data_IF_430737837818
#
_entry.id   IF_430737837818
#
_cell.length_a   1.000
_cell.length_b   1.000
_cell.length_c   1.000
_cell.angle_alpha   90.00
_cell.angle_beta   90.00
_cell.angle_gamma   90.00
#
_symmetry.space_group_name_H-M   'P 1'
#
loop_
_entity.id
_entity.type
_entity.pdbx_description
1 polymer ?
2 non-polymer ?
3 non-polymer ?
4 water ?
#
# COMPACT_ATOMS: atom_id res chain seq x y z
N UNK A 1 12.53 1.42 20.00
CA UNK A 1 11.76 2.01 18.92
C UNK A 1 12.64 2.78 17.95
N UNK A 2 13.96 2.64 18.11
CA UNK A 2 14.89 3.22 17.15
C UNK A 2 15.12 2.25 16.00
N UNK A 3 15.01 2.76 14.79
CA UNK A 3 15.34 1.94 13.62
C UNK A 3 16.85 1.84 13.49
N UNK A 4 17.30 0.74 12.90
CA UNK A 4 18.72 0.40 12.79
C UNK A 4 19.16 0.53 11.34
N UNK A 5 19.99 1.51 11.00
CA UNK A 5 20.42 1.67 9.60
C UNK A 5 21.16 0.48 9.04
N UNK A 6 21.70 -0.40 9.90
CA UNK A 6 22.47 -1.55 9.44
C UNK A 6 21.61 -2.80 9.22
N UNK A 7 20.30 -2.72 9.47
CA UNK A 7 19.42 -3.87 9.27
C UNK A 7 18.61 -3.71 7.99
N UNK A 8 18.29 -4.85 7.36
CA UNK A 8 17.24 -4.89 6.35
C UNK A 8 15.91 -4.47 6.95
N UNK A 9 14.94 -4.12 6.11
CA UNK A 9 13.63 -3.71 6.64
C UNK A 9 13.01 -4.67 7.63
N UNK A 10 13.21 -5.98 7.45
CA UNK A 10 12.69 -6.99 8.37
C UNK A 10 13.19 -6.88 9.80
N UNK A 11 14.28 -6.17 10.04
CA UNK A 11 14.75 -5.92 11.39
C UNK A 11 14.20 -4.67 12.02
N UNK A 12 13.57 -3.82 11.23
CA UNK A 12 13.08 -2.53 11.67
C UNK A 12 11.57 -2.42 11.70
N UNK A 13 10.88 -3.31 10.97
CA UNK A 13 9.42 -3.35 10.90
C UNK A 13 8.95 -4.78 11.09
N UNK A 14 7.73 -4.94 11.60
CA UNK A 14 7.13 -6.27 11.74
C UNK A 14 6.64 -6.73 10.37
N UNK A 15 7.45 -7.49 9.66
CA UNK A 15 7.06 -8.00 8.35
C UNK A 15 6.49 -9.42 8.43
N UNK A 16 6.18 -9.90 9.63
CA UNK A 16 5.49 -11.18 9.76
C UNK A 16 4.05 -11.12 9.27
N UNK A 17 3.49 -9.93 9.04
CA UNK A 17 2.14 -9.79 8.51
C UNK A 17 2.14 -9.35 7.07
N UNK A 18 3.29 -9.38 6.39
CA UNK A 18 3.39 -8.90 5.02
C UNK A 18 4.17 -9.88 4.14
N UNK A 19 3.77 -9.93 2.87
CA UNK A 19 4.60 -10.40 1.77
C UNK A 19 4.87 -9.20 0.85
N UNK A 20 5.81 -9.35 -0.08
CA UNK A 20 6.20 -8.21 -0.93
C UNK A 20 6.04 -8.53 -2.42
N UNK A 21 5.28 -7.70 -3.12
CA UNK A 21 5.16 -7.79 -4.58
C UNK A 21 6.10 -6.77 -5.23
N UNK A 22 6.85 -7.21 -6.23
CA UNK A 22 7.92 -6.46 -6.87
C UNK A 22 7.58 -6.08 -8.30
N UNK A 23 8.37 -5.18 -8.89
CA UNK A 23 8.16 -4.80 -10.28
C UNK A 23 8.99 -5.59 -11.28
N UNK A 24 9.64 -6.66 -10.82
CA UNK A 24 10.33 -7.61 -11.67
C UNK A 24 9.54 -8.92 -11.66
N UNK A 25 9.84 -9.78 -12.61
CA UNK A 25 9.04 -10.98 -12.73
C UNK A 25 9.52 -11.87 -13.86
N UNK A 26 8.90 -13.04 -13.93
CA UNK A 26 9.21 -14.04 -14.92
C UNK A 26 7.90 -14.73 -15.30
N UNK A 27 7.72 -14.96 -16.61
CA UNK A 27 6.51 -15.62 -17.12
C UNK A 27 5.29 -14.73 -16.94
N UNK A 28 5.46 -13.42 -17.10
CA UNK A 28 4.38 -12.48 -16.92
C UNK A 28 3.82 -12.38 -15.51
N UNK A 29 4.43 -13.09 -14.56
CA UNK A 29 4.00 -13.12 -13.17
C UNK A 29 5.04 -12.40 -12.33
N UNK A 30 4.61 -11.59 -11.38
CA UNK A 30 5.57 -10.77 -10.67
C UNK A 30 6.27 -11.60 -9.59
N UNK A 31 7.52 -11.25 -9.31
CA UNK A 31 8.24 -11.85 -8.18
C UNK A 31 7.58 -11.44 -6.88
N UNK A 32 7.36 -12.40 -6.00
CA UNK A 32 6.82 -12.16 -4.67
C UNK A 32 7.80 -12.69 -3.64
N UNK A 33 8.13 -11.87 -2.64
CA UNK A 33 8.97 -12.30 -1.51
C UNK A 33 8.04 -12.72 -0.38
N UNK A 34 8.19 -13.97 0.07
CA UNK A 34 7.39 -14.50 1.17
C UNK A 34 7.75 -13.81 2.48
N UNK A 35 6.77 -13.75 3.38
CA UNK A 35 7.03 -13.17 4.70
C UNK A 35 8.26 -13.78 5.36
N UNK A 36 8.40 -15.11 5.32
CA UNK A 36 9.54 -15.74 6.00
C UNK A 36 10.87 -15.22 5.48
N UNK A 37 10.93 -14.80 4.21
CA UNK A 37 12.16 -14.26 3.65
C UNK A 37 12.32 -12.76 3.83
N UNK A 38 11.23 -12.05 4.14
CA UNK A 38 11.32 -10.63 4.49
C UNK A 38 11.81 -10.42 5.91
N UNK A 39 11.44 -11.33 6.82
CA UNK A 39 11.62 -11.10 8.24
C UNK A 39 13.08 -11.07 8.65
N UNK A 40 13.37 -10.23 9.64
CA UNK A 40 14.65 -10.25 10.31
C UNK A 40 15.63 -9.19 9.78
N UNK A 41 16.61 -8.89 10.61
CA UNK A 41 17.64 -7.92 10.25
C UNK A 41 18.43 -8.37 9.02
N UNK A 42 18.50 -9.68 8.77
CA UNK A 42 19.15 -10.20 7.57
C UNK A 42 18.17 -10.65 6.50
N UNK A 43 16.95 -10.12 6.53
CA UNK A 43 15.94 -10.42 5.56
C UNK A 43 16.19 -9.78 4.20
N UNK A 44 15.20 -9.94 3.33
CA UNK A 44 15.33 -9.52 1.94
C UNK A 44 15.58 -8.01 1.81
N UNK A 45 16.51 -7.67 0.91
CA UNK A 45 16.61 -6.32 0.37
C UNK A 45 16.86 -6.43 -1.11
N UNK A 46 16.45 -5.40 -1.85
CA UNK A 46 16.67 -5.36 -3.27
C UNK A 46 16.73 -3.95 -3.80
N UNK A 47 16.85 -3.79 -5.12
CA UNK A 47 17.05 -2.45 -5.67
C UNK A 47 15.87 -1.51 -5.47
N UNK A 48 14.65 -2.00 -5.25
CA UNK A 48 13.50 -1.15 -5.04
C UNK A 48 12.92 -1.22 -3.63
N UNK A 49 13.60 -1.93 -2.70
CA UNK A 49 13.07 -2.15 -1.35
C UNK A 49 14.29 -2.31 -0.45
N UNK A 50 14.63 -1.24 0.28
CA UNK A 50 15.90 -1.26 1.00
C UNK A 50 15.84 -0.26 2.16
N UNK A 51 16.85 -0.36 3.03
CA UNK A 51 16.93 0.50 4.21
C UNK A 51 17.72 1.77 3.90
N UNK A 52 17.19 2.91 4.34
CA UNK A 52 17.87 4.19 4.30
C UNK A 52 19.06 4.14 5.26
N UNK A 53 20.28 4.20 4.74
CA UNK A 53 21.45 4.01 5.57
C UNK A 53 21.71 5.18 6.53
N UNK A 54 20.99 6.29 6.39
CA UNK A 54 21.16 7.38 7.34
C UNK A 54 20.28 7.22 8.58
N UNK A 55 19.14 6.52 8.48
CA UNK A 55 18.18 6.53 9.58
C UNK A 55 17.38 5.26 9.76
N UNK A 56 17.59 4.22 8.97
CA UNK A 56 16.86 2.96 9.16
C UNK A 56 15.47 2.88 8.57
N UNK A 57 14.97 3.94 7.93
CA UNK A 57 13.65 3.91 7.35
C UNK A 57 13.63 3.03 6.09
N UNK A 58 12.41 2.67 5.66
CA UNK A 58 12.21 1.83 4.49
C UNK A 58 11.98 2.69 3.25
N UNK A 59 12.77 2.43 2.20
CA UNK A 59 12.64 3.10 0.91
C UNK A 59 12.05 2.12 -0.10
N UNK A 60 10.98 2.56 -0.78
CA UNK A 60 10.31 1.75 -1.81
C UNK A 60 10.22 2.58 -3.08
N UNK A 61 10.83 2.09 -4.16
CA UNK A 61 10.71 2.74 -5.47
C UNK A 61 9.93 1.85 -6.44
N UNK A 62 9.42 2.48 -7.50
CA UNK A 62 8.70 1.71 -8.50
C UNK A 62 8.79 2.42 -9.83
N UNK A 63 8.86 1.68 -10.93
CA UNK A 63 8.91 2.31 -12.25
C UNK A 63 7.53 2.61 -12.81
N UNK A 64 7.52 3.52 -13.79
CA UNK A 64 6.31 3.94 -14.46
C UNK A 64 5.82 2.97 -15.53
N UNK A 65 4.98 3.50 -16.43
CA UNK A 65 4.17 2.75 -17.39
C UNK A 65 4.88 1.50 -17.92
N UNK A 66 4.39 0.30 -17.63
CA UNK A 66 5.07 -0.92 -18.13
C UNK A 66 5.18 -0.99 -19.63
N UNK A 67 4.26 -0.36 -20.37
CA UNK A 67 4.39 -0.34 -21.81
C UNK A 67 5.68 0.36 -22.24
N UNK A 68 6.21 1.24 -21.42
CA UNK A 68 7.47 1.92 -21.69
C UNK A 68 8.64 1.26 -20.99
N UNK A 69 8.47 0.91 -19.71
CA UNK A 69 9.59 0.48 -18.88
C UNK A 69 9.84 -1.02 -18.92
N UNK A 70 8.87 -1.82 -19.36
CA UNK A 70 9.03 -3.26 -19.36
C UNK A 70 8.87 -3.92 -18.01
N UNK A 71 8.45 -3.19 -16.98
CA UNK A 71 8.31 -3.77 -15.66
C UNK A 71 7.14 -4.77 -15.64
N UNK A 72 7.18 -5.68 -14.67
CA UNK A 72 6.21 -6.77 -14.55
C UNK A 72 4.97 -6.31 -13.79
N UNK A 73 3.81 -6.80 -14.21
CA UNK A 73 2.53 -6.46 -13.57
C UNK A 73 1.82 -7.73 -13.11
N UNK A 74 1.06 -7.60 -12.04
CA UNK A 74 0.20 -8.68 -11.57
C UNK A 74 -0.95 -8.91 -12.55
N UNK A 75 -1.67 -10.01 -12.34
CA UNK A 75 -2.67 -10.51 -13.28
C UNK A 75 -3.61 -9.45 -13.83
N UNK A 76 -4.41 -8.82 -12.97
CA UNK A 76 -5.42 -7.91 -13.44
C UNK A 76 -5.02 -6.44 -13.35
N UNK A 77 -3.74 -6.15 -13.57
CA UNK A 77 -3.22 -4.80 -13.42
C UNK A 77 -2.37 -4.38 -14.62
N UNK A 78 -2.41 -3.08 -14.94
CA UNK A 78 -1.55 -2.49 -15.95
C UNK A 78 -0.48 -1.55 -15.36
N UNK A 79 -0.15 -1.73 -14.08
CA UNK A 79 0.77 -0.84 -13.37
C UNK A 79 1.73 -1.67 -12.52
N UNK A 80 2.96 -1.18 -12.37
CA UNK A 80 3.99 -1.87 -11.60
C UNK A 80 4.06 -1.38 -10.15
N UNK A 81 4.60 -2.23 -9.26
CA UNK A 81 4.57 -1.92 -7.85
C UNK A 81 5.77 -2.51 -7.11
N UNK A 82 6.16 -1.82 -6.03
CA UNK A 82 6.87 -2.40 -4.89
C UNK A 82 5.92 -2.20 -3.72
N UNK A 83 5.17 -3.25 -3.35
CA UNK A 83 4.02 -3.07 -2.47
C UNK A 83 3.87 -4.27 -1.56
N UNK A 84 3.59 -4.01 -0.28
CA UNK A 84 3.36 -5.07 0.70
C UNK A 84 1.91 -5.51 0.66
N UNK A 85 1.71 -6.83 0.73
CA UNK A 85 0.42 -7.49 0.66
C UNK A 85 0.23 -8.29 1.95
N UNK A 86 -0.88 -8.05 2.63
CA UNK A 86 -1.08 -8.63 3.96
C UNK A 86 -1.14 -10.15 3.94
N UNK A 87 -0.49 -10.79 4.93
CA UNK A 87 -0.53 -12.23 5.16
C UNK A 87 -0.81 -12.51 6.63
N UNK A 88 -1.15 -13.77 6.89
CA UNK A 88 -1.42 -14.25 8.24
C UNK A 88 -0.11 -14.36 9.00
N UNK A 89 -0.09 -13.82 10.23
CA UNK A 89 1.16 -13.77 10.99
C UNK A 89 1.65 -15.16 11.36
N UNK A 90 0.74 -16.10 11.61
CA UNK A 90 1.13 -17.43 12.04
C UNK A 90 1.69 -18.26 10.89
N UNK A 91 1.01 -18.25 9.74
CA UNK A 91 1.31 -19.16 8.64
C UNK A 91 2.06 -18.55 7.47
N UNK A 92 2.10 -17.23 7.34
CA UNK A 92 2.66 -16.60 6.15
C UNK A 92 1.79 -16.67 4.92
N UNK A 93 0.61 -17.26 5.00
CA UNK A 93 -0.23 -17.41 3.82
C UNK A 93 -1.06 -16.15 3.60
N UNK A 94 -1.44 -15.92 2.34
CA UNK A 94 -2.36 -14.83 2.01
C UNK A 94 -3.60 -14.94 2.89
N UNK A 95 -4.11 -13.79 3.32
CA UNK A 95 -5.20 -13.74 4.27
C UNK A 95 -6.19 -12.67 3.84
N UNK A 96 -7.32 -12.67 4.53
CA UNK A 96 -8.33 -11.62 4.44
C UNK A 96 -9.18 -11.69 5.69
N UNK A 97 -10.04 -10.68 5.85
CA UNK A 97 -10.77 -10.47 7.09
C UNK A 97 -12.10 -9.79 6.84
N UNK A 98 -13.03 -10.02 7.76
CA UNK A 98 -14.34 -9.41 7.69
C UNK A 98 -14.30 -8.02 8.30
N UNK A 99 -14.95 -7.06 7.71
CA UNK A 99 -14.92 -5.71 8.27
C UNK A 99 -15.72 -5.53 9.56
N UNK A 100 -16.20 -6.61 10.16
CA UNK A 100 -16.77 -6.50 11.49
C UNK A 100 -15.65 -6.40 12.52
N UNK A 101 -15.93 -5.76 13.63
CA UNK A 101 -14.81 -5.53 14.51
C UNK A 101 -13.81 -4.58 13.87
N UNK A 102 -12.60 -4.56 14.41
CA UNK A 102 -11.65 -3.48 14.19
C UNK A 102 -10.54 -3.95 13.27
N UNK A 103 -10.33 -3.22 12.18
CA UNK A 103 -9.28 -3.53 11.22
C UNK A 103 -8.66 -2.22 10.77
N UNK A 104 -7.41 -1.96 11.16
CA UNK A 104 -6.77 -0.69 10.80
C UNK A 104 -5.34 -0.92 10.32
N UNK A 105 -4.92 -0.01 9.45
CA UNK A 105 -3.56 0.07 8.91
C UNK A 105 -3.08 1.49 9.16
N UNK A 106 -2.02 1.64 9.97
CA UNK A 106 -1.48 2.94 10.32
C UNK A 106 -0.05 3.03 9.80
N UNK A 107 0.23 4.02 8.96
CA UNK A 107 1.52 4.17 8.29
C UNK A 107 1.99 5.61 8.39
N UNK A 108 3.24 5.80 8.83
CA UNK A 108 3.90 7.10 8.72
C UNK A 108 4.82 7.05 7.49
N UNK A 109 4.63 7.97 6.56
CA UNK A 109 5.42 7.91 5.34
C UNK A 109 5.56 9.29 4.72
N UNK A 110 6.52 9.40 3.83
CA UNK A 110 6.70 10.60 3.04
C UNK A 110 6.91 10.19 1.59
N UNK A 111 6.51 11.06 0.67
CA UNK A 111 6.64 10.80 -0.75
C UNK A 111 7.69 11.76 -1.30
N UNK A 112 8.75 11.20 -1.89
CA UNK A 112 9.83 11.98 -2.46
C UNK A 112 9.56 12.31 -3.93
N UNK A 113 8.97 11.37 -4.67
CA UNK A 113 8.59 11.62 -6.06
C UNK A 113 7.33 10.83 -6.34
N UNK A 114 6.32 11.48 -6.92
CA UNK A 114 5.06 10.83 -7.26
C UNK A 114 4.96 10.71 -8.78
N UNK A 115 4.14 9.77 -9.25
CA UNK A 115 3.98 9.56 -10.67
C UNK A 115 2.87 10.42 -11.26
N UNK A 116 2.74 10.36 -12.58
CA UNK A 116 1.83 11.21 -13.34
C UNK A 116 0.54 10.50 -13.75
N UNK A 117 0.15 9.45 -13.01
CA UNK A 117 -1.19 8.92 -13.15
C UNK A 117 -2.21 9.98 -12.79
N UNK A 118 -3.48 9.67 -13.09
CA UNK A 118 -4.55 10.65 -12.93
C UNK A 118 -4.55 11.29 -11.54
N UNK A 119 -4.27 10.48 -10.51
CA UNK A 119 -4.28 10.92 -9.13
C UNK A 119 -2.91 10.77 -8.47
N UNK A 120 -1.90 10.31 -9.20
CA UNK A 120 -0.60 10.01 -8.63
C UNK A 120 -0.48 8.58 -8.12
N UNK A 121 0.50 8.40 -7.22
CA UNK A 121 0.93 7.08 -6.79
C UNK A 121 -0.02 6.50 -5.75
N UNK A 122 -0.35 5.22 -5.88
CA UNK A 122 -1.16 4.52 -4.87
C UNK A 122 -0.28 4.07 -3.71
N UNK A 123 -0.61 4.57 -2.51
CA UNK A 123 0.20 4.40 -1.32
C UNK A 123 -0.42 3.49 -0.26
N UNK A 124 -1.69 3.15 -0.40
CA UNK A 124 -2.32 2.17 0.46
C UNK A 124 -3.61 1.69 -0.15
N UNK A 125 -4.02 0.47 0.23
CA UNK A 125 -5.26 -0.09 -0.32
C UNK A 125 -5.97 -0.94 0.72
N UNK A 126 -7.29 -0.95 0.59
CA UNK A 126 -8.16 -1.97 1.15
C UNK A 126 -8.66 -2.76 -0.05
N UNK A 127 -8.22 -4.01 -0.18
CA UNK A 127 -8.51 -4.83 -1.37
C UNK A 127 -9.63 -5.81 -1.04
N UNK A 128 -10.66 -5.86 -1.89
CA UNK A 128 -11.80 -6.76 -1.66
C UNK A 128 -11.49 -8.12 -2.25
N UNK A 129 -11.01 -9.04 -1.42
CA UNK A 129 -10.77 -10.42 -1.85
C UNK A 129 -12.03 -11.04 -2.44
N UNK A 130 -13.21 -10.70 -1.88
CA UNK A 130 -14.45 -11.35 -2.29
C UNK A 130 -14.78 -11.11 -3.76
N UNK A 131 -14.32 -9.98 -4.34
CA UNK A 131 -14.59 -9.65 -5.73
C UNK A 131 -13.31 -9.57 -6.56
N UNK A 132 -12.17 -9.88 -5.97
CA UNK A 132 -10.87 -9.74 -6.64
C UNK A 132 -10.67 -8.34 -7.23
N UNK A 133 -11.05 -7.30 -6.49
CA UNK A 133 -10.98 -5.88 -6.93
C UNK A 133 -10.62 -5.01 -5.73
N UNK A 134 -10.10 -3.80 -5.95
CA UNK A 134 -9.93 -2.90 -4.80
C UNK A 134 -11.25 -2.32 -4.28
N UNK A 135 -11.39 -2.26 -2.96
CA UNK A 135 -12.47 -1.50 -2.34
C UNK A 135 -12.11 -0.02 -2.25
N UNK A 136 -10.88 0.27 -1.84
CA UNK A 136 -10.37 1.63 -1.66
C UNK A 136 -8.90 1.67 -2.03
N UNK A 137 -8.54 2.64 -2.87
CA UNK A 137 -7.18 2.81 -3.36
C UNK A 137 -6.78 4.27 -3.13
N UNK A 138 -5.82 4.51 -2.23
CA UNK A 138 -5.45 5.85 -1.82
C UNK A 138 -4.25 6.32 -2.62
N UNK A 139 -4.35 7.54 -3.15
CA UNK A 139 -3.40 8.11 -4.10
C UNK A 139 -2.78 9.39 -3.53
N UNK A 140 -1.55 9.67 -3.98
CA UNK A 140 -0.78 10.86 -3.58
C UNK A 140 -0.23 11.50 -4.85
N UNK A 141 -0.67 12.73 -5.14
CA UNK A 141 -0.36 13.37 -6.42
C UNK A 141 0.96 14.15 -6.39
N UNK A 142 1.40 14.58 -7.58
CA UNK A 142 2.59 15.42 -7.65
C UNK A 142 2.39 16.79 -7.03
N UNK A 143 1.15 17.17 -6.71
CA UNK A 143 0.87 18.39 -5.97
C UNK A 143 0.73 18.14 -4.48
N UNK A 144 0.92 16.91 -4.03
CA UNK A 144 0.72 16.57 -2.64
C UNK A 144 -0.71 16.37 -2.23
N UNK A 145 -1.64 16.28 -3.19
CA UNK A 145 -3.03 16.02 -2.86
C UNK A 145 -3.23 14.54 -2.62
N UNK A 146 -3.85 14.21 -1.48
CA UNK A 146 -4.13 12.83 -1.11
C UNK A 146 -5.61 12.60 -1.36
N UNK A 147 -5.91 11.58 -2.15
CA UNK A 147 -7.27 11.22 -2.51
C UNK A 147 -7.47 9.73 -2.31
N UNK A 148 -8.73 9.30 -2.38
CA UNK A 148 -9.05 7.88 -2.38
C UNK A 148 -10.10 7.61 -3.45
N UNK A 149 -9.90 6.53 -4.20
CA UNK A 149 -10.88 6.02 -5.13
C UNK A 149 -11.57 4.81 -4.52
N UNK A 150 -12.90 4.89 -4.42
CA UNK A 150 -13.72 3.81 -3.89
C UNK A 150 -14.63 3.33 -5.01
N UNK A 151 -14.48 2.06 -5.40
CA UNK A 151 -15.35 1.52 -6.42
C UNK A 151 -16.80 1.52 -5.95
N UNK A 152 -17.71 1.92 -6.85
CA UNK A 152 -19.14 1.96 -6.55
C UNK A 152 -19.70 0.54 -6.68
N UNK A 153 -19.42 -0.27 -5.65
CA UNK A 153 -19.64 -1.70 -5.67
C UNK A 153 -18.68 -2.37 -6.61
N UNK A 154 -18.77 -3.70 -6.69
CA UNK A 154 -17.75 -4.47 -7.42
C UNK A 154 -17.76 -4.24 -8.91
N UNK A 155 -18.84 -3.72 -9.49
CA UNK A 155 -18.93 -3.45 -10.91
C UNK A 155 -18.86 -1.99 -11.27
N UNK A 156 -18.64 -1.10 -10.30
CA UNK A 156 -18.69 0.33 -10.55
C UNK A 156 -17.33 0.97 -10.71
N UNK A 157 -17.34 2.21 -11.20
CA UNK A 157 -16.11 2.96 -11.30
C UNK A 157 -15.78 3.60 -9.96
N UNK A 158 -14.54 4.07 -9.83
CA UNK A 158 -14.07 4.67 -8.59
C UNK A 158 -14.62 6.07 -8.44
N UNK A 159 -15.26 6.33 -7.31
CA UNK A 159 -15.60 7.66 -6.85
C UNK A 159 -14.42 8.21 -6.06
N UNK A 160 -13.99 9.42 -6.41
CA UNK A 160 -12.80 10.03 -5.82
C UNK A 160 -13.22 11.00 -4.72
N UNK A 161 -12.61 10.85 -3.54
CA UNK A 161 -12.76 11.79 -2.43
C UNK A 161 -11.39 12.37 -2.04
N UNK A 162 -11.32 13.69 -1.84
CA UNK A 162 -10.11 14.35 -1.39
C UNK A 162 -10.00 14.20 0.13
N UNK A 163 -8.80 13.82 0.60
CA UNK A 163 -8.54 13.55 2.00
C UNK A 163 -7.65 14.57 2.69
N UNK A 164 -6.79 15.25 1.94
CA UNK A 164 -5.87 16.20 2.53
C UNK A 164 -4.83 16.58 1.50
N UNK A 165 -3.92 17.47 1.93
CA UNK A 165 -2.78 17.86 1.13
C UNK A 165 -1.55 17.90 2.02
N UNK A 166 -0.45 17.31 1.55
CA UNK A 166 0.81 17.26 2.28
C UNK A 166 1.91 17.53 1.27
N UNK A 167 2.80 18.50 1.50
CA UNK A 167 3.86 18.78 0.52
C UNK A 167 4.81 17.60 0.35
N UNK A 168 5.28 17.42 -0.87
CA UNK A 168 6.24 16.33 -1.11
C UNK A 168 7.43 16.49 -0.19
N UNK A 169 7.91 15.37 0.33
CA UNK A 169 9.07 15.37 1.20
C UNK A 169 8.75 15.54 2.67
N UNK A 170 7.49 15.69 3.03
CA UNK A 170 7.05 15.86 4.40
C UNK A 170 6.36 14.58 4.92
N UNK A 171 6.75 14.12 6.10
CA UNK A 171 6.12 12.95 6.68
C UNK A 171 4.70 13.25 7.16
N UNK A 172 3.82 12.29 6.94
CA UNK A 172 2.43 12.35 7.39
C UNK A 172 2.04 10.95 7.85
N UNK A 173 0.95 10.86 8.61
CA UNK A 173 0.44 9.58 9.10
C UNK A 173 -0.93 9.32 8.52
N UNK A 174 -1.10 8.17 7.87
CA UNK A 174 -2.40 7.75 7.42
C UNK A 174 -2.92 6.58 8.25
N UNK A 175 -4.24 6.52 8.42
CA UNK A 175 -4.92 5.37 9.01
C UNK A 175 -6.03 4.97 8.05
N UNK A 176 -5.95 3.75 7.51
CA UNK A 176 -7.06 3.17 6.75
C UNK A 176 -7.80 2.23 7.67
N UNK A 177 -9.11 2.43 7.82
CA UNK A 177 -9.92 1.64 8.73
C UNK A 177 -11.13 1.08 8.00
N UNK A 178 -11.40 -0.22 8.17
CA UNK A 178 -12.66 -0.80 7.69
C UNK A 178 -13.16 -1.63 8.86
N UNK A 179 -13.97 -1.00 9.71
CA UNK A 179 -14.23 -1.47 11.06
C UNK A 179 -15.70 -1.28 11.36
N UNK A 180 -16.33 -2.29 11.97
CA UNK A 180 -17.77 -2.27 12.19
C UNK A 180 -18.51 -1.87 10.91
N UNK A 181 -18.03 -2.38 9.78
CA UNK A 181 -18.61 -2.13 8.46
C UNK A 181 -18.55 -0.68 8.00
N UNK A 182 -17.68 0.13 8.60
CA UNK A 182 -17.51 1.54 8.25
C UNK A 182 -16.11 1.73 7.67
N UNK A 183 -16.03 2.26 6.45
CA UNK A 183 -14.75 2.60 5.82
C UNK A 183 -14.40 4.05 6.11
N UNK A 184 -13.17 4.29 6.59
CA UNK A 184 -12.71 5.66 6.82
C UNK A 184 -11.20 5.70 6.61
N UNK A 185 -10.71 6.89 6.30
CA UNK A 185 -9.27 7.18 6.24
C UNK A 185 -9.01 8.48 6.96
N UNK A 186 -7.94 8.51 7.77
CA UNK A 186 -7.52 9.75 8.41
C UNK A 186 -6.09 10.08 8.01
N UNK A 187 -5.86 11.36 7.72
CA UNK A 187 -4.54 11.89 7.38
C UNK A 187 -4.21 12.88 8.50
N UNK A 188 -3.13 12.59 9.25
CA UNK A 188 -2.74 13.44 10.38
C UNK A 188 -3.91 13.73 11.31
N UNK A 189 -4.76 12.72 11.53
CA UNK A 189 -5.88 12.86 12.44
C UNK A 189 -7.14 13.50 11.87
N UNK A 190 -7.12 13.92 10.60
CA UNK A 190 -8.31 14.44 9.93
C UNK A 190 -9.01 13.24 9.29
N UNK A 191 -10.15 12.83 9.86
CA UNK A 191 -10.82 11.60 9.46
C UNK A 191 -11.94 11.89 8.47
N UNK A 192 -12.00 11.11 7.40
CA UNK A 192 -13.08 11.17 6.42
C UNK A 192 -13.75 9.80 6.37
N UNK A 193 -15.05 9.77 6.67
CA UNK A 193 -15.84 8.55 6.51
C UNK A 193 -16.29 8.47 5.06
N UNK A 194 -16.17 7.27 4.48
CA UNK A 194 -16.32 7.07 3.04
C UNK A 194 -17.51 6.16 2.73
N UNK A 195 -18.30 6.57 1.74
CA UNK A 195 -19.39 5.77 1.23
C UNK A 195 -18.83 4.49 0.60
N UNK A 196 -19.43 3.34 0.94
CA UNK A 196 -19.10 2.07 0.28
C UNK A 196 -20.16 1.61 -0.73
N UNK A 197 -21.16 2.43 -1.01
CA UNK A 197 -22.08 2.22 -2.14
C UNK A 197 -22.74 0.85 -2.02
N UNK A 198 -22.72 0.01 -3.06
CA UNK A 198 -23.41 -1.27 -3.08
C UNK A 198 -22.55 -2.44 -2.62
N UNK A 199 -21.35 -2.18 -2.10
CA UNK A 199 -20.51 -3.26 -1.60
C UNK A 199 -21.21 -4.00 -0.46
N UNK A 200 -21.19 -5.31 -0.54
CA UNK A 200 -21.85 -6.13 0.48
C UNK A 200 -20.87 -6.80 1.43
N UNK A 201 -20.38 -6.03 2.42
CA UNK A 201 -19.40 -6.40 3.46
C UNK A 201 -18.36 -7.42 2.98
N UNK A 202 -17.59 -7.08 1.95
CA UNK A 202 -16.63 -8.05 1.41
C UNK A 202 -15.48 -8.31 2.36
N UNK A 203 -15.03 -9.57 2.37
CA UNK A 203 -13.74 -9.90 2.97
C UNK A 203 -12.65 -9.09 2.28
N UNK A 204 -11.72 -8.52 3.06
CA UNK A 204 -10.71 -7.64 2.50
C UNK A 204 -9.34 -7.93 3.08
N UNK A 205 -8.31 -7.32 2.48
CA UNK A 205 -6.98 -7.28 3.08
C UNK A 205 -6.30 -5.98 2.74
N UNK A 206 -5.24 -5.68 3.49
CA UNK A 206 -4.52 -4.42 3.34
C UNK A 206 -3.34 -4.59 2.39
N UNK A 207 -3.01 -3.51 1.68
CA UNK A 207 -1.77 -3.36 0.93
C UNK A 207 -1.19 -1.97 1.25
N UNK A 208 0.14 -1.88 1.26
CA UNK A 208 0.80 -0.62 1.58
C UNK A 208 2.15 -0.56 0.88
N UNK A 209 2.48 0.61 0.32
CA UNK A 209 3.76 0.79 -0.31
C UNK A 209 3.70 1.73 -1.50
N UNK A 210 4.13 1.25 -2.67
CA UNK A 210 4.36 2.13 -3.82
C UNK A 210 3.86 1.43 -5.08
N UNK A 211 2.63 1.76 -5.48
CA UNK A 211 1.96 1.16 -6.63
C UNK A 211 1.84 2.28 -7.67
N UNK A 212 2.79 2.27 -8.61
CA UNK A 212 3.01 3.41 -9.51
C UNK A 212 1.99 3.40 -10.65
N UNK A 213 1.23 4.49 -10.77
CA UNK A 213 0.13 4.63 -11.72
C UNK A 213 0.55 5.41 -12.97
N UNK A 214 1.85 5.53 -13.23
CA UNK A 214 2.32 6.54 -14.17
C UNK A 214 1.83 6.30 -15.59
N UNK A 215 1.47 7.39 -16.27
CA UNK A 215 1.22 7.38 -17.71
C UNK A 215 2.54 7.35 -18.50
N UNK A 216 3.58 7.99 -17.99
CA UNK A 216 4.90 7.96 -18.60
C UNK A 216 5.80 7.07 -17.72
N UNK A 217 7.09 7.03 -18.05
CA UNK A 217 8.02 6.18 -17.33
C UNK A 217 8.41 6.69 -15.95
N UNK A 218 7.90 7.86 -15.52
CA UNK A 218 8.34 8.51 -14.27
C UNK A 218 8.37 7.52 -13.12
N UNK A 219 9.50 7.52 -12.39
CA UNK A 219 9.67 6.70 -11.19
C UNK A 219 8.94 7.33 -10.01
N UNK A 220 8.53 6.50 -9.06
CA UNK A 220 7.97 6.97 -7.80
C UNK A 220 8.84 6.47 -6.64
N UNK A 221 8.89 7.28 -5.57
CA UNK A 221 9.71 6.95 -4.40
C UNK A 221 8.98 7.36 -3.13
N UNK A 222 8.85 6.39 -2.23
CA UNK A 222 8.12 6.47 -0.98
C UNK A 222 9.08 6.05 0.14
N UNK A 223 9.03 6.73 1.29
CA UNK A 223 9.77 6.28 2.46
C UNK A 223 8.76 6.03 3.59
N UNK A 224 8.96 4.92 4.30
CA UNK A 224 8.10 4.52 5.41
C UNK A 224 8.91 4.53 6.71
N UNK A 225 8.34 5.17 7.73
CA UNK A 225 8.92 5.27 9.07
C UNK A 225 8.27 4.32 10.09
N UNK A 226 7.01 3.97 9.89
CA UNK A 226 6.33 3.00 10.76
C UNK A 226 5.13 2.40 10.02
N UNK A 227 4.77 1.17 10.37
CA UNK A 227 3.66 0.48 9.71
C UNK A 227 3.09 -0.57 10.67
N UNK A 228 1.80 -0.42 11.01
CA UNK A 228 1.16 -1.26 12.03
C UNK A 228 -0.23 -1.68 11.56
N UNK A 229 -0.50 -2.97 11.71
CA UNK A 229 -1.79 -3.58 11.37
C UNK A 229 -2.44 -4.01 12.68
N UNK A 230 -3.72 -3.66 12.86
CA UNK A 230 -4.50 -4.08 14.00
C UNK A 230 -5.75 -4.80 13.52
N UNK A 231 -6.01 -5.98 14.09
CA UNK A 231 -7.26 -6.71 13.91
C UNK A 231 -7.76 -7.11 15.29
N UNK A 232 -8.91 -6.60 15.68
CA UNK A 232 -9.56 -6.95 16.94
C UNK A 232 -11.03 -7.23 16.61
N UNK A 233 -11.44 -8.48 16.75
CA UNK A 233 -12.77 -8.87 16.32
C UNK A 233 -13.59 -9.33 17.52
#
# INVERSE_FOLDING_TARGET
>A
EFLDPSCAPGGNFDLSVWSLQLPTGSAGKVDTIKSRDLQGCNGYTGPTFFTDKSNGELILTAPGNPDITGCATTSGSEHCRTELREVDSATGQNTDWAPAGTNTLTVAMKVIQADDGSHGTAIGQVFAAAASKPLAEMYYSQKGDITVGVKQGPSGNQAITKLGTVPLGTYFTYIMSYSDDVLSISINGNKTTLDTFSWGTPNCYFKSGNYNQGKTAVTSEVHIQSIAVVHDQEVDHHHHHH
#
